data_IF_725452470947
#
_entry.id   IF_725452470947
#
_cell.length_a   1.000
_cell.length_b   1.000
_cell.length_c   1.000
_cell.angle_alpha   90.00
_cell.angle_beta   90.00
_cell.angle_gamma   90.00
#
_symmetry.space_group_name_H-M   'P 1'
#
loop_
_entity.id
_entity.type
_entity.pdbx_description
1 polymer ?
#
# COMPACT_ATOMS: atom_id res chain seq x y z
N UNK A 1 -4.15 -6.25 -4.02
CA UNK A 1 -2.54 -5.83 -3.03
C UNK A 1 -1.96 -6.74 -4.21
N UNK A 2 -0.69 -5.94 -3.77
CA UNK A 2 0.61 -5.84 -4.71
C UNK A 2 1.95 -6.56 -4.61
N UNK A 3 1.93 -7.03 -2.87
CA UNK A 3 3.28 -7.91 -2.65
C UNK A 3 4.46 -7.21 -3.02
N UNK A 4 4.96 -8.16 -3.66
CA UNK A 4 6.35 -8.09 -3.68
C UNK A 4 6.24 -7.57 -5.65
N UNK A 5 5.69 -7.31 -6.26
CA UNK A 5 5.31 -6.94 -7.92
C UNK A 5 6.46 -6.41 -8.43
N UNK A 6 7.17 -6.82 -9.29
CA UNK A 6 8.25 -6.64 -9.94
C UNK A 6 7.82 -5.01 -10.99
N UNK A 7 8.53 -4.13 -10.92
CA UNK A 7 8.14 -3.05 -11.33
C UNK A 7 7.99 -3.13 -13.02
N UNK A 8 8.37 -3.56 -13.78
CA UNK A 8 8.24 -4.13 -15.47
C UNK A 8 7.00 -4.68 -14.82
N UNK A 9 6.35 -5.59 -14.25
CA UNK A 9 4.94 -6.30 -14.42
C UNK A 9 3.94 -5.37 -13.73
N UNK A 10 4.16 -3.98 -13.09
CA UNK A 10 3.36 -3.35 -12.25
C UNK A 10 2.85 -2.31 -14.12
N UNK A 11 4.25 -2.14 -14.37
CA UNK A 11 3.97 -0.96 -15.55
C UNK A 11 3.29 -1.84 -16.21
N UNK A 12 3.71 -2.96 -16.98
CA UNK A 12 2.47 -3.67 -17.71
C UNK A 12 1.10 -3.69 -17.43
N UNK A 13 0.33 -3.82 -16.56
CA UNK A 13 -0.93 -3.89 -16.13
C UNK A 13 -1.43 -1.99 -15.99
N UNK A 14 0.13 -1.48 -15.33
CA UNK A 14 -0.65 0.06 -15.52
C UNK A 14 0.24 1.31 -16.38
N UNK A 15 -0.14 0.17 -17.28
CA UNK A 15 0.02 1.22 -19.15
C UNK A 15 -1.32 1.77 -19.60
N UNK A 16 -2.35 1.26 -18.85
CA UNK A 16 -4.00 1.67 -19.34
C UNK A 16 -4.65 1.21 -18.48
N UNK A 17 -5.68 1.76 -18.41
CA UNK A 17 -7.10 0.98 -17.60
C UNK A 17 -7.21 -0.60 -17.63
N UNK A 18 -7.50 -1.01 -16.52
CA UNK A 18 -7.49 -2.71 -16.52
C UNK A 18 -9.30 -2.62 -17.02
N UNK A 19 -8.82 -3.21 -18.30
CA UNK A 19 -9.80 -3.93 -19.13
C UNK A 19 -10.72 -5.29 -18.18
N UNK A 20 -11.99 -4.68 -18.33
CA UNK A 20 -13.09 -5.68 -17.56
C UNK A 20 -12.86 -5.47 -16.06
N UNK A 21 -12.00 -4.32 -15.22
CA UNK A 21 -11.87 -3.92 -14.24
C UNK A 21 -12.40 -2.62 -13.73
N UNK A 22 -14.03 -2.76 -14.05
CA UNK A 22 -14.69 -1.41 -13.33
C UNK A 22 -14.96 -1.05 -11.63
N UNK A 23 -14.52 -1.93 -10.92
CA UNK A 23 -14.45 -1.93 -9.55
C UNK A 23 -13.66 -0.82 -9.17
N UNK A 24 -14.28 0.22 -7.88
CA UNK A 24 -13.45 1.23 -7.23
C UNK A 24 -12.46 0.54 -6.36
N UNK A 25 -11.31 1.17 -6.29
CA UNK A 25 -10.56 0.88 -5.36
C UNK A 25 -10.45 1.42 -3.71
N UNK A 26 -10.92 0.69 -3.02
CA UNK A 26 -11.43 1.23 -1.58
C UNK A 26 -9.92 0.86 -0.73
N UNK A 27 -8.93 0.35 -0.63
CA UNK A 27 -7.48 0.06 -0.01
C UNK A 27 -6.51 -0.83 -1.00
N UNK A 28 -5.24 0.04 -0.89
CA UNK A 28 -4.24 -0.72 -1.99
C UNK A 28 -3.56 -0.76 -0.58
N UNK A 29 -2.18 -1.80 -1.28
CA UNK A 29 -1.16 -1.96 -0.83
C UNK A 29 -0.04 -1.38 -1.48
N UNK A 30 0.80 -0.97 -1.12
CA UNK A 30 2.11 -0.99 -2.05
C UNK A 30 3.16 -2.01 -2.05
N UNK A 31 4.07 -2.32 -3.35
CA UNK A 31 4.59 -3.08 -3.64
C UNK A 31 5.87 -2.69 -2.37
N UNK A 32 6.50 -4.09 -2.66
CA UNK A 32 7.91 -4.17 -1.97
C UNK A 32 8.36 -3.44 -0.64
N UNK A 33 7.31 -3.00 0.13
CA UNK A 33 7.47 -1.86 1.61
C UNK A 33 7.52 -0.58 1.23
N UNK A 34 7.32 -0.35 0.02
CA UNK A 34 7.46 1.20 -0.57
C UNK A 34 8.74 1.26 -1.49
N UNK A 35 9.34 0.38 -1.73
CA UNK A 35 10.89 0.61 -2.76
C UNK A 35 10.62 1.38 -3.75
N UNK A 36 11.29 2.24 -4.12
CA UNK A 36 11.18 3.05 -5.30
C UNK A 36 11.70 2.13 -6.76
N UNK A 37 12.31 1.04 -6.43
CA UNK A 37 13.08 0.42 -8.13
C UNK A 37 11.13 -0.69 -8.10
N UNK A 38 10.39 -0.86 -7.53
CA UNK A 38 8.76 -1.16 -7.86
C UNK A 38 7.40 -0.15 -7.72
N UNK A 39 8.09 1.15 -7.32
CA UNK A 39 6.97 2.14 -7.64
C UNK A 39 6.91 2.43 -9.01
N UNK A 40 5.65 2.21 -9.85
CA UNK A 40 5.51 2.95 -11.02
C UNK A 40 4.08 4.03 -10.60
N UNK A 41 4.15 5.13 -10.87
CA UNK A 41 3.48 6.08 -10.02
C UNK A 41 2.04 6.01 -11.37
N UNK A 42 2.05 5.45 -12.49
CA UNK A 42 0.80 5.53 -13.85
C UNK A 42 -0.09 4.62 -13.35
N UNK A 43 0.33 3.92 -12.75
CA UNK A 43 -0.27 2.28 -12.45
C UNK A 43 -1.19 3.11 -11.19
N UNK A 44 -1.22 3.85 -9.98
CA UNK A 44 -1.86 4.40 -8.91
C UNK A 44 -2.96 5.28 -9.54
N UNK A 45 -2.18 6.01 -10.60
CA UNK A 45 -2.91 7.39 -11.06
C UNK A 45 -4.55 6.78 -11.75
N UNK A 46 -4.58 5.97 -13.26
CA UNK A 46 -5.32 5.08 -13.25
C UNK A 46 -6.19 3.88 -12.69
N UNK A 47 -6.21 4.23 -11.29
CA UNK A 47 -6.83 3.30 -10.74
C UNK A 47 -8.53 4.48 -10.02
N UNK A 48 -9.21 3.72 -10.35
CA UNK A 48 -10.59 4.08 -9.98
C UNK A 48 -11.06 4.13 -8.27
N UNK A 49 -11.14 5.23 -7.91
CA UNK A 49 -10.69 5.35 -6.76
C UNK A 49 -11.28 6.99 -6.09
N UNK A 50 -11.68 7.03 -4.32
CA UNK A 50 -12.04 8.37 -4.20
C UNK A 50 -10.57 9.33 -3.55
N UNK A 51 -10.69 10.51 -3.68
CA UNK A 51 -9.70 11.13 -2.58
C UNK A 51 -10.05 10.78 -1.36
N UNK A 52 -8.52 10.22 -0.74
CA UNK A 52 -8.21 9.99 0.62
C UNK A 52 -8.94 8.62 0.64
N UNK A 53 -8.30 7.60 -0.45
CA UNK A 53 -8.36 6.49 -0.96
C UNK A 53 -7.43 5.65 0.70
N UNK A 54 -7.53 4.98 0.82
CA UNK A 54 -6.23 4.36 1.84
C UNK A 54 -5.47 3.31 0.79
N UNK A 55 -4.16 4.15 1.28
CA UNK A 55 -2.71 2.97 0.70
C UNK A 55 -1.64 2.75 1.54
N UNK A 56 -2.09 1.59 1.99
CA UNK A 56 -1.03 1.17 3.15
C UNK A 56 0.38 0.58 2.17
N UNK A 57 1.68 1.12 3.05
CA UNK A 57 2.57 0.49 3.02
C UNK A 57 2.78 -0.35 4.19
N UNK A 58 3.31 -1.85 3.69
CA UNK A 58 3.49 -2.73 4.79
C UNK A 58 5.10 -2.07 5.16
N UNK A 59 5.45 -1.51 6.15
CA UNK A 59 6.96 -1.43 6.18
C UNK A 59 7.14 -1.46 7.86
N UNK A 60 8.45 -1.31 8.53
CA UNK A 60 8.75 -1.18 9.47
C UNK A 60 9.81 -1.34 9.53
N UNK A 61 11.10 -0.93 11.07
CA UNK A 61 12.57 -0.48 10.78
C UNK A 61 13.30 -1.35 10.07
N UNK A 62 13.78 -0.81 8.79
CA UNK A 62 15.28 -1.52 7.73
C UNK A 62 16.08 -0.81 7.57
N UNK A 63 17.31 -1.24 7.04
CA UNK A 63 18.29 -1.17 7.03
C UNK A 63 18.30 -0.37 5.12
N UNK A 64 17.31 -0.73 4.57
CA UNK A 64 16.80 -0.21 2.59
C UNK A 64 16.40 1.28 2.84
N UNK A 65 16.14 1.60 3.44
CA UNK A 65 15.19 3.08 3.32
C UNK A 65 14.30 3.02 2.67
N UNK A 66 13.89 1.75 3.23
CA UNK A 66 12.27 2.29 3.22
C UNK A 66 10.88 2.20 3.95
N UNK A 67 9.91 2.83 3.83
CA UNK A 67 10.07 3.55 2.17
C UNK A 67 10.18 4.25 1.81
N UNK A 68 10.78 4.27 0.09
CA UNK A 68 11.63 5.18 -0.01
C UNK A 68 10.97 6.88 -0.17
N UNK A 69 11.68 8.12 0.00
CA UNK A 69 10.46 8.99 0.07
C UNK A 69 9.53 9.90 -0.84
N UNK A 70 10.13 9.07 -2.17
CA UNK A 70 9.48 9.61 -3.35
C UNK A 70 8.23 9.03 -3.92
N UNK A 71 8.35 7.99 -2.72
CA UNK A 71 6.91 6.72 -3.29
C UNK A 71 5.94 7.56 -2.43
N UNK A 72 6.13 7.87 -1.11
CA UNK A 72 4.93 8.58 -0.24
C UNK A 72 4.50 9.92 -1.06
N UNK A 73 5.87 10.44 -1.42
CA UNK A 73 5.30 11.77 -1.66
C UNK A 73 4.44 11.96 -3.18
N UNK A 74 4.90 10.36 -4.07
CA UNK A 74 3.70 10.38 -5.50
C UNK A 74 2.57 9.96 -4.99
N UNK A 75 1.79 9.47 -4.08
CA UNK A 75 0.83 8.68 -3.92
C UNK A 75 0.20 10.01 -3.12
N UNK A 76 0.79 10.80 -2.06
CA UNK A 76 -0.17 11.98 -1.40
C UNK A 76 -0.15 12.56 -2.44
N UNK A 77 0.60 12.76 -3.90
CA UNK A 77 0.17 13.81 -5.18
C UNK A 77 -0.87 13.41 -5.29
N UNK A 78 -1.39 11.86 -5.66
CA UNK A 78 -1.95 11.56 -6.08
C UNK A 78 -3.22 11.29 -4.83
N UNK A 79 -3.58 11.95 -4.19
CA UNK A 79 -4.81 12.26 -3.53
C UNK A 79 -5.32 11.19 -2.40
N UNK A 80 -4.00 10.43 -2.34
CA UNK A 80 -4.04 9.00 -1.62
C UNK A 80 -3.84 9.13 -0.01
N UNK A 81 -4.93 8.20 0.89
CA UNK A 81 -4.20 8.06 2.30
C UNK A 81 -3.25 7.67 2.55
N UNK A 82 -2.14 8.00 2.70
CA UNK A 82 -0.76 7.10 2.80
C UNK A 82 -0.60 6.86 4.18
N UNK A 83 -1.04 5.37 4.57
CA UNK A 83 -0.18 5.11 6.07
C UNK A 83 0.32 3.96 5.95
N UNK A 84 1.31 3.88 7.06
CA UNK A 84 2.05 2.37 7.35
C UNK A 84 1.77 1.19 8.62
N UNK A 85 1.94 -0.08 8.38
CA UNK A 85 1.57 -1.23 8.98
C UNK A 85 2.22 -0.93 10.13
N UNK A 86 3.65 0.00 10.50
CA UNK A 86 3.90 -0.11 11.69
C UNK A 86 5.19 1.07 11.31
N UNK A 87 5.32 1.94 12.47
CA UNK A 87 6.05 3.69 11.74
C UNK A 87 7.49 3.27 11.81
N UNK A 88 8.07 3.57 10.43
CA UNK A 88 9.32 3.31 9.65
C UNK A 88 10.36 4.75 10.72
N UNK A 89 11.33 4.10 11.19
CA UNK A 89 11.87 5.15 11.94
C UNK A 89 12.07 6.75 11.20
N UNK A 90 11.76 7.92 11.32
CA UNK A 90 11.79 9.23 10.84
C UNK A 90 10.59 9.50 10.21
N UNK A 91 10.03 8.63 10.22
CA UNK A 91 8.67 9.18 8.76
C UNK A 91 7.62 9.52 9.73
N UNK A 92 6.38 10.53 9.04
CA UNK A 92 5.44 11.24 9.96
C UNK A 92 3.86 10.33 9.77
N UNK A 93 4.27 8.88 8.93
CA UNK A 93 3.06 7.86 8.87
C UNK A 93 2.40 8.15 9.77
N UNK A 94 1.01 7.55 10.24
CA UNK A 94 0.12 6.84 10.96
C UNK A 94 0.25 5.63 10.86
N UNK A 95 0.34 4.92 12.08
CA UNK A 95 0.33 3.40 12.39
C UNK A 95 -1.06 3.27 12.09
N UNK A 96 -1.46 1.86 11.40
CA UNK A 96 -2.75 1.34 10.72
C UNK A 96 -2.16 0.03 11.12
N UNK A 97 -3.01 -0.93 12.40
CA UNK A 97 -3.04 -2.18 12.31
C UNK A 97 -4.51 -2.95 10.94
N UNK A 98 -3.72 -2.73 10.12
CA UNK A 98 -4.82 -3.40 8.76
C UNK A 98 -6.29 -4.34 9.46
N UNK A 99 -5.57 -4.99 10.62
CA UNK A 99 -7.29 -6.19 10.85
C UNK A 99 -8.33 -5.33 11.69
N UNK A 100 -7.83 -4.15 12.63
CA UNK A 100 -8.66 -3.11 13.18
C UNK A 100 -9.34 -2.64 12.33
N UNK A 101 -9.40 -2.40 11.34
CA UNK A 101 -10.63 -1.92 10.69
C UNK A 101 -11.50 -1.94 10.15
N UNK A 102 -11.77 -3.98 10.65
CA UNK A 102 -12.98 -4.81 10.43
C UNK A 102 -13.59 -4.62 11.63
N UNK A 103 -15.07 -4.55 12.14
CA UNK A 103 -15.68 -4.33 13.08
C UNK A 103 -14.97 -5.91 14.03
N UNK A 104 -14.57 -5.63 15.05
CA UNK A 104 -14.01 -6.66 15.99
C UNK A 104 -15.33 -8.08 16.61
N UNK A 105 -16.05 -8.03 15.85
CA UNK A 105 -17.42 -9.18 16.73
C UNK A 105 -16.62 -10.97 16.02
N UNK A 106 -16.12 -10.63 15.44
CA UNK A 106 -15.69 -12.57 14.95
C UNK A 106 -14.50 -12.72 14.24
N UNK A 107 -13.33 -12.16 15.24
CA UNK A 107 -12.04 -12.44 15.34
C UNK A 107 -11.93 -13.51 15.90
N UNK A 108 -11.92 -15.02 15.86
CA UNK A 108 -10.86 -15.81 16.78
C UNK A 108 -9.32 -15.88 17.17
N UNK A 109 -9.15 -15.78 18.23
CA UNK A 109 -8.38 -15.31 18.79
C UNK A 109 -6.85 -16.21 18.64
N UNK A 110 -7.38 -17.50 18.02
CA UNK A 110 -6.11 -18.48 17.39
C UNK A 110 -4.89 -18.46 16.67
N UNK A 111 -5.35 -17.62 15.47
CA UNK A 111 -5.08 -17.90 14.76
C UNK A 111 -3.49 -16.63 14.58
N UNK A 112 -3.35 -16.05 15.91
CA UNK A 112 -2.39 -15.19 16.17
C UNK A 112 -1.18 -15.87 16.68
N UNK A 113 -1.44 -17.27 17.10
CA UNK A 113 -0.38 -18.05 17.78
C UNK A 113 1.12 -18.64 16.50
N UNK A 114 0.60 -18.39 15.39
CA UNK A 114 1.69 -19.00 14.35
C UNK A 114 2.72 -17.66 13.92
N UNK A 115 3.15 -16.58 14.13
CA UNK A 115 4.21 -15.63 13.94
C UNK A 115 5.27 -15.75 14.76
N UNK A 116 6.06 -16.59 15.06
CA UNK A 116 7.51 -16.77 15.76
C UNK A 116 8.28 -17.15 14.36
#
# INVERSE_FOLDING_TARGET
MTSDIEFNSLKRIGRRILKNYSKKLILAQVPHHGSRDNHYKEFWNLRNRDIDTPIVISCGPNGYDHPAPEVIIDLEKLDYKVEATSNPVGSSLRDIDVFAMKDNSNIDTRDLKYQI
#
